data_IF_338414403927
#
_entry.id   IF_338414403927
#
_cell.length_a   1.000
_cell.length_b   1.000
_cell.length_c   1.000
_cell.angle_alpha   90.00
_cell.angle_beta   90.00
_cell.angle_gamma   90.00
#
_symmetry.space_group_name_H-M   'P 1'
#
loop_
_entity.id
_entity.type
_entity.pdbx_description
1 polymer ?
#
# COMPACT_ATOMS: atom_id res chain seq x y z
N UNK A 1 17.11 12.21 14.99
CA UNK A 1 16.62 11.26 16.13
C UNK A 1 15.65 10.16 14.79
N UNK A 2 15.73 9.47 14.83
CA UNK A 2 15.30 8.52 13.06
C UNK A 2 14.63 7.33 13.82
N UNK A 3 14.08 7.39 14.45
CA UNK A 3 13.22 6.29 15.11
C UNK A 3 11.96 5.43 13.75
N UNK A 4 12.20 5.20 12.64
CA UNK A 4 11.18 4.72 11.77
C UNK A 4 12.20 3.33 11.84
N UNK A 5 11.82 1.98 12.29
CA UNK A 5 11.84 0.72 11.54
C UNK A 5 12.22 -0.50 12.80
N UNK A 6 11.48 -0.73 13.46
CA UNK A 6 11.00 -2.47 13.82
C UNK A 6 9.78 -3.01 13.73
N UNK A 7 9.26 -2.79 12.45
CA UNK A 7 8.02 -4.09 12.77
C UNK A 7 8.71 -5.15 12.38
N UNK A 8 9.01 -5.51 12.57
CA UNK A 8 9.78 -7.34 12.13
C UNK A 8 8.42 -7.84 11.49
N UNK A 9 7.77 -7.87 10.25
CA UNK A 9 7.56 -8.45 9.65
C UNK A 9 8.36 -9.59 8.74
N UNK A 10 8.00 -10.82 8.38
CA UNK A 10 9.02 -11.32 8.21
C UNK A 10 8.97 -11.35 6.11
N UNK A 11 8.83 -10.36 6.03
CA UNK A 11 8.68 -9.96 4.38
C UNK A 11 10.27 -10.35 4.21
N UNK A 12 10.59 -11.33 3.34
CA UNK A 12 12.10 -10.84 2.66
C UNK A 12 11.81 -9.54 1.16
N UNK A 13 10.72 -9.63 1.19
CA UNK A 13 10.30 -8.18 -0.13
C UNK A 13 10.46 -6.86 0.64
N UNK A 14 11.45 -6.14 0.03
CA UNK A 14 11.48 -4.76 0.87
C UNK A 14 10.16 -3.83 1.23
N UNK A 15 10.11 -3.42 2.03
CA UNK A 15 8.81 -1.85 2.45
C UNK A 15 9.34 -0.58 1.63
N UNK A 16 8.59 -0.46 0.75
CA UNK A 16 8.51 0.76 -0.21
C UNK A 16 7.48 1.45 0.50
N UNK A 17 7.48 2.57 0.15
CA UNK A 17 6.36 4.00 0.32
C UNK A 17 5.91 3.78 -0.67
N UNK A 18 4.37 4.53 -0.72
CA UNK A 18 3.80 4.01 -2.03
C UNK A 18 3.87 5.10 -3.24
N UNK A 19 4.36 6.47 -2.28
CA UNK A 19 4.99 7.33 -3.14
C UNK A 19 6.71 7.10 -4.01
N UNK A 20 6.90 5.82 -3.83
CA UNK A 20 8.17 5.43 -4.50
C UNK A 20 7.82 3.97 -5.31
N UNK A 21 6.91 3.53 -5.87
CA UNK A 21 6.16 3.00 -6.65
C UNK A 21 6.22 3.44 -8.12
N UNK A 22 6.60 3.24 -9.47
CA UNK A 22 6.76 3.70 -10.99
C UNK A 22 5.97 3.84 -11.29
N UNK A 23 5.37 4.89 -11.39
CA UNK A 23 3.76 5.58 -12.09
C UNK A 23 4.24 4.65 -13.44
N UNK A 24 1.93 4.10 -13.61
CA UNK A 24 2.23 3.64 -14.74
C UNK A 24 2.23 1.95 -14.62
N UNK A 25 2.89 1.50 -13.76
CA UNK A 25 3.27 0.05 -13.43
C UNK A 25 2.60 -0.56 -12.44
N UNK A 26 1.53 -1.88 -13.05
CA UNK A 26 0.90 -2.72 -12.05
C UNK A 26 2.22 -3.41 -11.57
N UNK A 27 1.99 -3.65 -10.50
CA UNK A 27 1.77 -4.27 -9.29
C UNK A 27 0.68 -5.02 -8.82
N UNK A 28 1.16 -6.52 -9.10
CA UNK A 28 0.67 -7.71 -8.59
C UNK A 28 0.33 -7.31 -7.08
N UNK A 29 -1.20 -7.37 -6.43
CA UNK A 29 -1.48 -7.55 -5.24
C UNK A 29 -1.38 -8.95 -5.02
N UNK A 30 -0.89 -9.37 -3.82
CA UNK A 30 -0.66 -10.85 -3.58
C UNK A 30 -1.34 -11.02 -2.18
N UNK A 31 -1.17 -10.02 -1.24
CA UNK A 31 -2.25 -10.15 0.10
C UNK A 31 -2.33 -8.50 0.59
N UNK A 32 -3.85 -8.47 1.11
CA UNK A 32 -3.72 -7.52 1.89
C UNK A 32 -4.11 -7.69 3.28
N UNK A 33 -3.94 -6.83 4.04
CA UNK A 33 -4.29 -6.53 5.68
C UNK A 33 -4.08 -5.41 6.32
N UNK A 34 -5.69 -5.17 7.29
CA UNK A 34 -5.24 -4.00 8.23
C UNK A 34 -3.88 -4.45 9.34
N UNK A 35 -3.34 -3.63 9.41
CA UNK A 35 -2.29 -3.94 10.86
C UNK A 35 -2.51 -2.30 12.08
N UNK A 36 -2.11 -2.50 12.74
CA UNK A 36 -2.15 -1.79 13.49
C UNK A 36 -0.84 -1.51 13.93
N UNK A 37 -0.89 0.11 13.83
CA UNK A 37 0.80 0.87 13.44
C UNK A 37 0.86 1.47 15.29
N UNK A 38 2.47 2.54 15.44
CA UNK A 38 2.24 3.18 16.59
C UNK A 38 0.99 4.18 16.01
N UNK A 39 0.55 4.55 15.19
CA UNK A 39 -0.10 5.63 14.85
C UNK A 39 -1.79 5.03 14.58
N UNK A 40 -1.70 4.11 14.72
CA UNK A 40 -3.32 3.62 14.60
C UNK A 40 -3.07 2.40 13.42
N UNK A 41 -4.85 1.99 12.96
CA UNK A 41 -4.49 1.19 11.96
C UNK A 41 -4.04 1.76 10.37
N UNK A 42 -3.68 1.30 9.64
CA UNK A 42 -2.96 0.79 8.23
C UNK A 42 -3.14 -0.35 7.34
N UNK A 43 -3.76 -0.06 6.29
CA UNK A 43 -3.37 -1.39 5.29
C UNK A 43 -2.12 -1.60 4.94
N UNK A 44 -1.65 -2.37 4.60
CA UNK A 44 -0.90 -3.08 4.26
C UNK A 44 -1.10 -3.87 3.07
N UNK A 45 -0.22 -3.84 2.16
CA UNK A 45 -0.40 -4.39 0.95
C UNK A 45 1.07 -5.13 0.56
N UNK A 46 0.92 -6.57 0.31
CA UNK A 46 2.25 -7.65 -0.04
C UNK A 46 1.66 -7.27 -1.72
N UNK A 47 2.91 -6.81 -2.28
CA UNK A 47 2.97 -6.88 -3.70
C UNK A 47 3.96 -8.24 -4.06
N UNK A 48 4.10 -8.24 -5.40
CA UNK A 48 4.98 -9.28 -5.99
C UNK A 48 6.27 -9.01 -5.64
N UNK A 49 6.84 -7.58 -5.79
CA UNK A 49 8.26 -7.35 -5.73
C UNK A 49 8.97 -6.43 -3.97
N UNK A 50 7.42 -5.57 -3.64
CA UNK A 50 7.48 -4.77 -2.56
C UNK A 50 6.44 -5.20 -1.21
N UNK A 51 6.63 -4.52 -0.53
CA UNK A 51 5.49 -4.76 0.20
C UNK A 51 5.17 -2.68 0.32
N UNK A 52 4.03 -2.69 0.33
CA UNK A 52 3.57 -1.13 0.53
C UNK A 52 2.43 -0.79 2.11
N UNK A 53 2.29 0.08 2.43
CA UNK A 53 1.45 1.17 3.91
C UNK A 53 0.80 1.59 2.64
N UNK A 54 -0.44 1.41 2.55
CA UNK A 54 -1.25 2.83 2.20
C UNK A 54 -1.45 3.91 2.91
N UNK A 55 -1.99 5.14 3.01
CA UNK A 55 -1.61 6.03 3.73
C UNK A 55 -3.34 5.78 4.37
N UNK A 56 -3.48 6.47 5.88
CA UNK A 56 -4.53 6.32 6.68
C UNK A 56 -5.76 6.62 6.28
N UNK A 57 -5.70 7.78 5.32
CA UNK A 57 -7.48 7.82 4.94
C UNK A 57 -7.85 6.84 3.78
N UNK A 58 -6.84 6.16 3.57
CA UNK A 58 -7.59 4.82 3.08
C UNK A 58 -7.87 3.54 4.07
N UNK A 59 -7.95 3.83 5.06
CA UNK A 59 -8.14 2.79 5.90
C UNK A 59 -9.25 2.96 6.22
N UNK A 60 -10.07 4.22 6.47
CA UNK A 60 -11.63 4.04 6.43
C UNK A 60 -12.43 3.57 5.25
N UNK A 61 -12.09 3.77 4.06
CA UNK A 61 -12.54 3.58 2.58
C UNK A 61 -12.40 1.98 2.53
N UNK A 62 -11.40 1.24 2.72
CA UNK A 62 -11.21 -0.09 2.62
C UNK A 62 -12.13 -0.80 3.79
N UNK A 63 -13.32 -1.53 3.41
CA UNK A 63 -13.95 -2.36 3.71
C UNK A 63 -12.97 -3.94 4.09
N UNK A 64 -14.16 -4.66 4.90
CA UNK A 64 -13.11 -5.77 4.73
C UNK A 64 -13.65 -6.73 3.70
N UNK A 65 -14.48 -6.33 3.00
CA UNK A 65 -14.86 -6.86 1.67
C UNK A 65 -13.24 -6.42 0.21
N UNK A 66 -13.22 -5.15 0.85
CA UNK A 66 -12.06 -4.98 -0.24
C UNK A 66 -10.56 -5.83 0.22
N UNK A 67 -10.60 -6.30 0.96
CA UNK A 67 -9.17 -6.74 1.62
C UNK A 67 -9.20 -8.49 1.45
N UNK A 68 -10.73 -8.97 1.41
CA UNK A 68 -10.90 -10.05 0.57
C UNK A 68 -10.48 -9.99 -0.82
N UNK A 69 -10.67 -9.35 -1.32
CA UNK A 69 -11.06 -9.35 -2.96
C UNK A 69 -9.62 -8.98 -3.36
N UNK A 70 -8.81 -7.88 -2.48
CA UNK A 70 -7.32 -7.83 -3.05
C UNK A 70 -6.37 -8.98 -2.53
N UNK A 71 -7.17 -10.33 -1.43
CA UNK A 71 -6.78 -11.37 -1.45
C UNK A 71 -7.32 -12.46 -2.62
N UNK A 72 -7.51 -12.22 -3.15
CA UNK A 72 -8.55 -12.94 -4.53
C UNK A 72 -6.70 -12.92 -5.10
N UNK A 73 -5.96 -12.10 -5.23
CA UNK A 73 -5.16 -12.17 -6.49
C UNK A 73 -5.23 -11.71 -7.66
N UNK A 74 -6.98 -10.94 -7.66
CA UNK A 74 -7.23 -10.93 -9.09
C UNK A 74 -7.14 -9.53 -9.46
N UNK A 75 -6.08 -8.34 -8.92
CA UNK A 75 -6.05 -6.97 -8.35
C UNK A 75 -4.43 -6.36 -8.67
N UNK A 76 -4.58 -5.59 -8.87
CA UNK A 76 -3.21 -5.07 -8.99
C UNK A 76 -3.50 -3.27 -8.55
N UNK A 77 -2.62 -3.05 -7.94
CA UNK A 77 -1.90 -1.93 -7.93
C UNK A 77 -1.32 -0.99 -8.79
N UNK A 78 -1.76 0.33 -9.45
CA UNK A 78 -1.50 1.26 -10.40
C UNK A 78 -0.74 2.94 -10.16
N UNK A 79 0.20 3.34 -9.56
CA UNK A 79 0.19 4.36 -9.12
C UNK A 79 0.30 5.42 -10.43
N UNK A 80 -1.25 6.17 -10.78
CA UNK A 80 -1.37 6.68 -12.06
C UNK A 80 -0.45 8.62 -11.75
N UNK A 81 -0.52 9.04 -10.93
CA UNK A 81 -0.07 9.99 -10.89
C UNK A 81 0.78 10.06 -9.37
N UNK A 82 1.30 11.02 -9.09
CA UNK A 82 2.24 11.49 -7.65
C UNK A 82 1.61 13.39 -7.62
N UNK A 83 1.13 14.07 -6.97
CA UNK A 83 0.81 15.34 -7.48
C UNK A 83 1.28 15.46 -6.06
N UNK A 84 2.04 16.49 -5.79
CA UNK A 84 2.42 17.42 -4.73
C UNK A 84 1.64 18.89 -4.43
N UNK A 85 1.37 18.61 -3.21
CA UNK A 85 0.88 19.81 -2.65
C UNK A 85 0.83 20.50 -1.36
N UNK A 86 2.27 21.50 -1.68
CA UNK A 86 2.86 22.18 -0.42
C UNK A 86 4.23 20.62 0.25
N UNK A 87 3.73 20.77 1.51
CA UNK A 87 4.55 19.78 1.73
C UNK A 87 4.27 18.02 1.92
N UNK A 88 3.14 18.01 1.16
CA UNK A 88 1.97 16.92 1.07
C UNK A 88 2.02 16.27 -0.35
N UNK A 89 2.78 15.15 -0.72
CA UNK A 89 2.38 14.31 -1.82
C UNK A 89 0.95 13.42 -1.40
N UNK A 90 0.22 13.22 -2.71
CA UNK A 90 -0.59 12.46 -2.73
C UNK A 90 -0.81 11.54 -4.30
N UNK A 91 -0.67 10.09 -3.75
CA UNK A 91 -0.61 9.33 -5.04
C UNK A 91 -2.34 9.18 -5.16
N UNK A 92 -2.03 9.22 -6.56
CA UNK A 92 -3.65 8.82 -7.15
C UNK A 92 -3.56 7.24 -7.49
N UNK A 93 -4.15 6.28 -7.63
CA UNK A 93 -4.13 4.76 -7.18
C UNK A 93 -5.54 4.60 -7.89
N UNK A 94 -5.18 3.56 -9.13
CA UNK A 94 -6.21 2.46 -9.54
C UNK A 94 -6.13 1.30 -9.09
N UNK A 95 -6.82 0.52 -9.40
CA UNK A 95 -6.94 -0.96 -9.03
C UNK A 95 -7.76 -2.18 -9.88
N UNK A 96 -6.84 -1.80 -10.96
CA UNK A 96 -7.39 -2.65 -11.96
C UNK A 96 -7.28 -4.25 -12.01
N UNK A 97 -8.44 -4.66 -12.47
CA UNK A 97 -8.40 -6.36 -12.38
C UNK A 97 -6.61 -6.60 -12.99
N UNK A 98 -6.02 -7.88 -12.46
CA UNK A 98 -4.54 -8.28 -13.11
C UNK A 98 -5.08 -9.74 -14.10
#
# INVERSE_FOLDING_TARGET
>A
MEDLNQVSLGFTKGIKQLTSLEADVKYKVLSAKITQGRYGKTVLLELEQNVVFLPKRYVNAITQQHIENFNSRRYAIVVNEIVKFGDKEIAILSLPYF
#
